data_IF_725915156375
#
_entry.id   IF_725915156375
#
_cell.length_a   1.000
_cell.length_b   1.000
_cell.length_c   1.000
_cell.angle_alpha   90.00
_cell.angle_beta   90.00
_cell.angle_gamma   90.00
#
_symmetry.space_group_name_H-M   'P 1'
#
loop_
_entity.id
_entity.type
_entity.pdbx_description
1 polymer ?
#
# COMPACT_ATOMS: atom_id res chain seq x y z
N UNK A 1 -17.04 20.94 -53.25
CA UNK A 1 -16.96 20.71 -52.07
C UNK A 1 -17.01 19.07 -51.86
N UNK A 2 -15.53 19.08 -50.85
CA UNK A 2 -15.74 17.54 -50.15
C UNK A 2 -14.38 17.19 -50.06
N UNK A 3 -13.34 18.22 -50.45
CA UNK A 3 -11.76 18.02 -49.57
C UNK A 3 -11.35 18.14 -48.17
N UNK A 4 -11.77 19.50 -47.85
CA UNK A 4 -11.99 19.98 -46.43
C UNK A 4 -12.10 19.56 -45.51
N UNK A 5 -13.64 18.63 -45.15
CA UNK A 5 -14.18 18.38 -44.35
C UNK A 5 -13.19 16.89 -44.03
N UNK A 6 -12.75 16.27 -44.84
CA UNK A 6 -11.93 14.97 -44.65
C UNK A 6 -10.76 15.06 -44.06
N UNK A 7 -9.68 16.35 -44.10
CA UNK A 7 -8.59 16.94 -43.89
C UNK A 7 -8.92 17.52 -42.10
N UNK A 8 -9.86 17.61 -41.99
CA UNK A 8 -10.36 18.47 -40.58
C UNK A 8 -10.42 17.39 -39.67
N UNK A 9 -11.38 16.29 -40.02
CA UNK A 9 -11.97 15.41 -39.36
C UNK A 9 -10.64 14.20 -38.97
N UNK A 10 -9.18 14.14 -39.99
CA UNK A 10 -8.36 13.61 -39.89
C UNK A 10 -7.71 14.16 -38.89
N UNK A 11 -7.04 15.78 -38.79
CA UNK A 11 -6.37 15.97 -37.92
C UNK A 11 -6.98 16.30 -36.44
N UNK A 12 -8.62 15.95 -36.21
CA UNK A 12 -8.77 16.41 -35.23
C UNK A 12 -8.87 14.43 -34.34
N UNK A 13 -9.11 13.96 -35.38
CA UNK A 13 -9.11 11.89 -34.98
C UNK A 13 -7.23 12.43 -34.40
N UNK A 14 -6.48 12.49 -35.21
CA UNK A 14 -4.71 12.46 -34.52
C UNK A 14 -4.50 13.51 -33.06
N UNK A 15 -5.32 14.01 -33.08
CA UNK A 15 -5.27 15.36 -31.64
C UNK A 15 -5.50 14.62 -30.48
N UNK A 16 -6.90 13.63 -31.18
CA UNK A 16 -7.44 12.97 -29.79
C UNK A 16 -6.85 11.68 -29.37
N UNK A 17 -6.04 10.99 -30.70
CA UNK A 17 -5.59 9.69 -30.32
C UNK A 17 -4.03 10.43 -29.54
N UNK A 18 -3.47 11.35 -29.61
CA UNK A 18 -2.29 11.94 -29.29
C UNK A 18 -2.16 12.59 -27.94
N UNK A 19 -3.75 12.69 -27.48
CA UNK A 19 -3.77 13.55 -26.28
C UNK A 19 -4.28 11.61 -25.26
N UNK A 20 -4.65 10.70 -25.55
CA UNK A 20 -4.81 9.51 -25.33
C UNK A 20 -3.62 8.73 -24.90
N UNK A 21 -2.63 9.12 -25.91
CA UNK A 21 -1.52 8.09 -25.71
C UNK A 21 -0.36 9.44 -24.23
N UNK A 22 -1.03 10.23 -24.32
CA UNK A 22 0.08 10.66 -23.55
C UNK A 22 -0.74 10.67 -22.07
N UNK A 23 -1.75 10.07 -21.45
CA UNK A 23 -1.49 9.25 -19.84
C UNK A 23 -0.78 8.80 -19.29
N UNK A 24 0.63 9.22 -18.25
CA UNK A 24 1.02 8.09 -17.41
C UNK A 24 0.32 6.99 -17.06
N UNK A 25 0.30 6.20 -17.74
CA UNK A 25 0.15 4.58 -17.18
C UNK A 25 1.17 5.09 -15.66
N UNK A 26 0.26 5.44 -14.79
CA UNK A 26 0.73 5.62 -13.21
C UNK A 26 0.59 4.26 -13.00
N UNK A 27 2.06 3.39 -12.92
CA UNK A 27 2.48 2.15 -12.41
C UNK A 27 1.53 2.12 -10.98
N UNK A 28 0.94 1.35 -10.46
CA UNK A 28 0.14 0.60 -8.90
C UNK A 28 1.51 0.07 -9.56
N UNK A 29 2.49 0.54 -8.10
CA UNK A 29 3.52 -0.36 -7.52
C UNK A 29 2.83 -1.40 -6.44
N UNK A 30 2.69 -2.67 -6.91
CA UNK A 30 2.58 -3.73 -5.48
C UNK A 30 3.37 -3.38 -4.67
N UNK A 31 2.60 -2.43 -3.53
CA UNK A 31 3.24 -2.41 -2.21
C UNK A 31 3.72 -3.24 -1.31
N UNK A 32 5.04 -4.25 -1.80
CA UNK A 32 5.60 -5.50 -1.22
C UNK A 32 6.64 -4.47 -0.10
N UNK A 33 6.19 -5.04 1.02
CA UNK A 33 6.88 -4.37 2.35
C UNK A 33 8.06 -5.01 2.62
N UNK A 34 8.32 -6.11 2.41
CA UNK A 34 9.34 -6.89 2.35
C UNK A 34 9.96 -6.48 1.00
N UNK A 35 11.18 -5.66 1.74
CA UNK A 35 12.59 -5.36 0.52
C UNK A 35 13.62 -6.38 0.22
N UNK A 36 13.02 -7.23 -0.97
CA UNK A 36 14.21 -8.03 -0.75
C UNK A 36 15.27 -7.30 -1.32
N UNK A 37 15.93 -6.19 -0.92
CA UNK A 37 17.39 -5.73 -1.11
C UNK A 37 18.31 -5.43 -0.01
N UNK A 38 17.26 -6.22 1.33
CA UNK A 38 17.79 -5.60 2.42
C UNK A 38 17.86 -7.32 3.45
N UNK A 39 18.18 -8.02 2.94
CA UNK A 39 18.29 -9.18 3.08
C UNK A 39 18.95 -9.25 5.04
N UNK A 40 19.38 -8.49 5.35
CA UNK A 40 19.66 -8.38 7.04
C UNK A 40 18.53 -8.01 7.66
N UNK A 41 17.58 -8.18 7.13
CA UNK A 41 15.99 -7.59 8.08
C UNK A 41 15.50 -9.29 8.15
N UNK A 42 15.87 -10.02 7.15
CA UNK A 42 15.29 -11.40 7.45
C UNK A 42 14.50 -11.96 8.36
N UNK A 43 16.01 -12.00 9.50
CA UNK A 43 15.71 -12.56 11.01
C UNK A 43 14.66 -11.49 11.57
N UNK A 44 15.03 -10.56 11.50
CA UNK A 44 14.10 -9.54 11.88
C UNK A 44 12.80 -9.86 12.15
N UNK A 45 12.48 -9.92 10.68
CA UNK A 45 10.95 -10.10 9.94
C UNK A 45 10.19 -11.72 10.64
N UNK A 46 11.40 -12.55 10.85
CA UNK A 46 10.65 -13.87 11.02
C UNK A 46 11.14 -13.80 12.46
N UNK A 47 11.37 -13.29 13.32
CA UNK A 47 11.20 -13.05 15.08
C UNK A 47 9.78 -12.13 15.06
N UNK A 48 9.38 -11.00 14.70
CA UNK A 48 8.05 -10.58 14.90
C UNK A 48 6.83 -11.07 15.13
N UNK A 49 6.12 -10.87 16.19
CA UNK A 49 5.18 -11.34 17.17
C UNK A 49 4.27 -10.35 17.80
N UNK A 50 3.14 -10.60 16.89
CA UNK A 50 1.70 -9.55 17.88
C UNK A 50 1.49 -10.69 19.09
N UNK A 51 0.14 -10.40 20.12
CA UNK A 51 -0.39 -11.12 20.66
C UNK A 51 -1.78 -12.13 19.68
N UNK A 52 -1.58 -11.97 18.63
CA UNK A 52 -2.30 -12.47 17.46
C UNK A 52 -1.86 -13.80 17.17
N UNK A 53 -0.07 -13.97 17.44
CA UNK A 53 1.08 -14.39 16.72
C UNK A 53 1.81 -14.01 15.80
N UNK A 54 2.49 -15.11 15.34
CA UNK A 54 3.54 -14.97 14.73
C UNK A 54 2.93 -13.92 13.14
N UNK A 55 4.46 -12.65 13.03
CA UNK A 55 3.76 -11.93 12.12
C UNK A 55 3.74 -12.24 10.14
N UNK A 56 4.66 -13.57 10.30
CA UNK A 56 5.58 -13.97 8.83
C UNK A 56 6.71 -12.93 8.92
N UNK A 57 7.11 -13.87 7.61
CA UNK A 57 8.99 -13.62 7.53
C UNK A 57 9.07 -11.88 6.23
N UNK A 58 7.74 -11.19 6.38
CA UNK A 58 7.65 -9.82 5.59
C UNK A 58 6.99 -10.38 4.40
N UNK A 59 7.20 -11.14 3.78
CA UNK A 59 6.68 -11.25 2.31
C UNK A 59 5.28 -10.85 2.15
N UNK A 60 4.26 -10.91 3.09
CA UNK A 60 2.66 -10.42 3.22
C UNK A 60 2.57 -9.15 3.72
N UNK A 61 3.91 -8.66 3.74
CA UNK A 61 3.17 -7.15 4.62
C UNK A 61 3.56 -6.22 3.36
N UNK A 62 2.56 -5.52 4.55
CA UNK A 62 2.07 -4.36 3.29
C UNK A 62 2.76 -3.01 4.28
N UNK A 63 3.33 -1.86 3.53
CA UNK A 63 3.68 -0.87 3.33
C UNK A 63 2.56 0.47 3.42
N UNK A 64 2.20 0.89 4.52
CA UNK A 64 1.22 1.91 4.79
C UNK A 64 2.06 3.19 4.49
N UNK A 65 1.76 4.43 3.76
CA UNK A 65 2.21 5.79 3.76
C UNK A 65 1.18 6.28 4.74
N UNK A 66 2.10 7.68 5.27
CA UNK A 66 1.61 8.11 6.43
C UNK A 66 0.72 9.08 6.30
N UNK A 67 -0.06 9.04 5.50
CA UNK A 67 -1.82 9.67 4.82
C UNK A 67 -2.65 8.33 5.27
N UNK A 68 -2.10 7.50 5.25
CA UNK A 68 -3.20 6.30 5.17
C UNK A 68 -2.90 4.99 6.84
N UNK A 69 -2.67 5.88 7.65
CA UNK A 69 -2.74 5.67 9.28
C UNK A 69 -3.00 6.89 10.28
N UNK A 70 -3.36 6.92 11.25
CA UNK A 70 -3.51 7.26 12.06
C UNK A 70 -3.46 6.74 13.91
N UNK A 71 -3.90 7.91 14.89
CA UNK A 71 -4.39 7.17 16.10
C UNK A 71 -5.43 7.81 16.50
N UNK A 72 -6.94 7.32 16.44
CA UNK A 72 -7.72 7.68 17.31
C UNK A 72 -8.39 7.00 18.09
N UNK A 73 -8.66 7.73 19.29
CA UNK A 73 -9.32 7.24 20.12
C UNK A 73 -8.18 6.81 21.18
N UNK A 74 -7.17 6.95 21.13
CA UNK A 74 -5.93 5.94 21.80
C UNK A 74 -5.55 4.55 21.08
N UNK A 75 -6.42 4.22 19.94
CA UNK A 75 -6.03 2.76 19.00
C UNK A 75 -5.58 3.29 17.61
N UNK A 76 -4.78 2.45 16.91
CA UNK A 76 -4.21 2.93 15.62
C UNK A 76 -5.54 2.43 14.62
N UNK A 77 -5.30 3.06 13.11
CA UNK A 77 -5.88 2.88 12.37
C UNK A 77 -5.69 2.95 11.11
N UNK A 78 -5.95 2.22 10.22
CA UNK A 78 -4.75 2.01 8.66
C UNK A 78 -5.98 2.27 7.58
N UNK A 79 -5.56 2.05 6.92
CA UNK A 79 -6.53 2.19 5.64
C UNK A 79 -6.27 1.27 4.69
N UNK A 80 -6.56 0.49 4.38
CA UNK A 80 -6.27 -0.84 3.69
C UNK A 80 -7.57 -1.14 2.26
N UNK A 81 -6.90 -0.96 1.05
CA UNK A 81 -7.79 -1.22 0.23
C UNK A 81 -9.17 0.01 -0.07
N UNK A 82 -8.86 1.23 0.29
CA UNK A 82 -9.96 2.13 0.72
C UNK A 82 -10.71 2.03 1.87
N UNK A 83 -10.46 0.91 2.64
CA UNK A 83 -11.00 0.82 3.72
C UNK A 83 -10.34 1.43 5.20
N UNK A 84 -10.84 2.19 6.02
CA UNK A 84 -10.46 2.71 7.69
C UNK A 84 -10.68 1.29 8.53
N UNK A 85 -9.94 0.92 8.92
CA UNK A 85 -10.22 -0.68 9.45
C UNK A 85 -9.02 0.00 11.12
N UNK A 86 -9.59 -0.54 12.49
CA UNK A 86 -8.82 -0.18 13.71
C UNK A 86 -7.84 -1.26 14.03
N UNK A 87 -6.56 -0.95 13.88
CA UNK A 87 -5.79 -2.03 14.34
C UNK A 87 -6.29 -2.48 16.28
N UNK A 88 -6.34 -3.84 16.30
CA UNK A 88 -6.51 -4.40 17.60
C UNK A 88 -5.43 -3.99 18.41
N UNK A 89 -5.45 -3.89 19.79
CA UNK A 89 -4.31 -3.84 20.75
C UNK A 89 -3.11 -4.45 20.32
N UNK A 90 -3.55 -5.72 20.32
CA UNK A 90 -3.08 -7.09 20.29
C UNK A 90 -2.72 -7.60 19.26
N UNK A 91 -2.53 -6.90 18.14
CA UNK A 91 -1.73 -6.64 16.73
C UNK A 91 -0.53 -6.03 16.53
N UNK A 92 -0.68 -5.04 17.77
CA UNK A 92 0.40 -3.85 17.91
C UNK A 92 1.73 -4.62 18.34
N UNK A 93 2.88 -4.72 17.51
CA UNK A 93 4.20 -5.78 17.67
C UNK A 93 4.76 -4.60 18.10
N UNK A 94 5.33 -5.09 19.42
CA UNK A 94 6.17 -4.10 20.27
C UNK A 94 7.89 -4.20 19.85
N UNK A 95 8.11 -3.19 20.04
CA UNK A 95 9.47 -2.69 19.68
C UNK A 95 9.85 -1.91 18.22
N UNK A 96 11.22 -1.90 17.93
CA UNK A 96 11.79 -0.97 17.02
C UNK A 96 11.19 -1.10 15.67
N UNK A 97 10.73 -0.54 14.70
CA UNK A 97 10.30 -1.12 13.43
C UNK A 97 11.30 -0.43 12.72
N UNK A 98 12.00 -1.45 12.19
CA UNK A 98 13.53 -1.74 11.27
C UNK A 98 13.55 -1.64 9.58
N UNK A 99 12.16 -1.61 9.35
CA UNK A 99 11.70 -1.09 7.80
C UNK A 99 11.75 0.26 7.96
N UNK A 100 11.41 1.24 8.87
CA UNK A 100 10.95 2.06 8.80
C UNK A 100 9.95 2.85 8.40
N UNK A 101 9.29 2.48 7.35
CA UNK A 101 7.91 2.42 7.74
C UNK A 101 6.75 2.13 8.30
N UNK A 102 6.14 2.76 7.92
CA UNK A 102 4.46 1.25 8.75
C UNK A 102 4.22 0.53 7.91
N UNK A 103 4.05 -0.76 8.65
CA UNK A 103 3.99 -1.65 8.22
C UNK A 103 2.28 -2.46 9.05
N UNK A 104 1.67 -3.63 7.73
CA UNK A 104 1.19 -4.04 8.29
C UNK A 104 0.92 -5.29 7.78
N UNK A 105 0.46 -7.06 8.37
CA UNK A 105 0.69 -8.12 7.93
C UNK A 105 -1.01 -7.99 7.77
N UNK A 106 -1.87 -8.03 6.56
CA UNK A 106 -3.05 -8.09 6.59
C UNK A 106 -3.54 -9.54 6.75
N UNK A 107 -4.69 -10.06 7.09
CA UNK A 107 -5.42 -11.16 6.68
C UNK A 107 -6.39 -10.40 6.06
N UNK A 108 -7.83 -12.04 5.26
CA UNK A 108 -8.91 -11.41 5.11
C UNK A 108 -10.14 -12.25 5.99
N UNK A 109 -11.01 -11.67 6.46
CA UNK A 109 -12.08 -12.30 7.16
C UNK A 109 -13.27 -11.45 6.85
N UNK A 110 -14.13 -12.17 6.13
CA UNK A 110 -15.39 -12.24 5.22
C UNK A 110 -15.13 -11.48 4.23
N UNK A 111 -13.89 -11.22 3.23
CA UNK A 111 -13.75 -10.41 2.54
C UNK A 111 -13.24 -9.18 2.52
N UNK A 112 -12.69 -8.28 3.90
CA UNK A 112 -12.75 -7.49 4.67
C UNK A 112 -10.91 -7.62 5.08
N UNK A 113 -10.18 -7.12 4.64
CA UNK A 113 -8.53 -6.67 5.53
C UNK A 113 -8.73 -6.80 6.66
N UNK A 114 -8.02 -7.22 7.41
CA UNK A 114 -7.82 -7.30 9.27
C UNK A 114 -6.44 -7.17 9.73
N UNK A 115 -5.91 -6.40 10.52
CA UNK A 115 -4.70 -6.36 10.74
C UNK A 115 -4.15 -7.72 11.60
N UNK A 116 -3.03 -8.45 11.19
CA UNK A 116 -2.57 -9.64 11.97
C UNK A 116 -1.69 -9.19 13.07
N UNK A 117 -0.72 -7.96 12.70
CA UNK A 117 0.23 -7.34 13.13
C UNK A 117 0.76 -6.20 12.31
N UNK A 118 0.78 -5.01 13.33
CA UNK A 118 1.24 -3.29 13.10
C UNK A 118 2.21 -2.87 13.64
N UNK A 119 3.13 -2.61 12.95
CA UNK A 119 4.21 -1.46 13.40
C UNK A 119 4.33 -0.54 12.72
N UNK A 120 3.86 0.51 13.90
CA UNK A 120 3.46 2.09 13.28
C UNK A 120 5.38 2.22 12.86
N UNK A 121 5.64 3.41 11.62
CA UNK A 121 6.52 4.17 11.87
C UNK A 121 6.64 5.34 12.31
N UNK A 122 7.66 5.59 11.86
CA UNK A 122 7.75 7.84 12.86
C UNK A 122 7.00 7.94 11.61
N UNK A 123 5.68 8.88 12.76
CA UNK A 123 5.27 9.97 11.41
C UNK A 123 6.50 11.03 11.65
N UNK A 124 6.67 10.97 10.22
CA UNK A 124 7.55 12.15 9.81
C UNK A 124 7.05 13.54 9.73
#
# INVERSE_FOLDING_TARGET
>A
MTNDGWRAALAAFAVMAAFLAALPISAIEPARAHDHQRPELNAWYESLHSGKGPCCDGSDAKHIDDADWDTKDGHYRVRLEGEWVDVPDDAVVAGPNRAGRTMVWPYYLDGHPKPRCFMPGSMG
#
